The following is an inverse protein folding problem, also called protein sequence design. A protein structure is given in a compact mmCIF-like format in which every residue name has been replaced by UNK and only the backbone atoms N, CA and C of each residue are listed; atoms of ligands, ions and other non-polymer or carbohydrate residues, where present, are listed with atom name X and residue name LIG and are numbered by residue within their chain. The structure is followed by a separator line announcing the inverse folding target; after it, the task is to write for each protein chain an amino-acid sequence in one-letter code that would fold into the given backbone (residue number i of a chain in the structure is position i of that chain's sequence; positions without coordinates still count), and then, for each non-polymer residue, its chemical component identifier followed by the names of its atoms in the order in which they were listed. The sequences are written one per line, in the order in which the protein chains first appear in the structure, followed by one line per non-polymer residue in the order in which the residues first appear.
data_IF_380285136007
#
_entry.id   IF_380285136007
#
_cell.length_a   1.000
_cell.length_b   1.000
_cell.length_c   1.000
_cell.angle_alpha   90.00
_cell.angle_beta   90.00
_cell.angle_gamma   90.00
#
_symmetry.space_group_name_H-M   'P 1'
#
loop_
_entity.id
_entity.type
_entity.pdbx_description
1 polymer ?
#
# COMPACT_ATOMS: atom_id res chain seq x y z
N UNK A 1 -15.45 -15.61 -4.89
CA UNK A 1 -15.41 -13.94 -4.53
C UNK A 1 -15.66 -13.41 -4.77
N UNK A 2 -16.14 -12.34 -4.45
CA UNK A 2 -17.07 -11.04 -4.63
C UNK A 2 -15.96 -10.66 -5.90
N UNK A 3 -16.79 -9.86 -6.48
CA UNK A 3 -16.73 -9.26 -7.77
C UNK A 3 -16.03 -8.09 -7.25
N UNK A 4 -14.81 -7.66 -7.55
CA UNK A 4 -13.60 -6.24 -7.44
C UNK A 4 -13.49 -5.25 -8.02
N UNK A 5 -14.61 -4.80 -7.86
CA UNK A 5 -15.55 -3.70 -8.54
C UNK A 5 -14.72 -2.57 -8.64
N UNK A 6 -13.93 -2.38 -7.54
CA UNK A 6 -13.15 -0.63 -7.28
C UNK A 6 -11.74 -1.25 -7.70
N UNK A 7 -11.00 -2.32 -8.05
CA UNK A 7 -9.62 -2.28 -8.60
C UNK A 7 -8.98 -1.70 -9.20
N UNK A 8 -9.79 -0.65 -10.34
CA UNK A 8 -9.24 -0.06 -11.15
C UNK A 8 -9.16 1.44 -10.79
N UNK A 9 -10.20 2.06 -9.95
CA UNK A 9 -10.25 2.94 -9.11
C UNK A 9 -9.11 3.15 -8.34
N UNK A 10 -8.90 1.98 -7.66
CA UNK A 10 -8.11 2.28 -6.58
C UNK A 10 -6.55 2.43 -7.07
N UNK A 11 -6.36 1.77 -8.12
CA UNK A 11 -5.00 1.68 -8.78
C UNK A 11 -5.02 3.34 -9.95
N UNK A 12 -5.61 3.60 -10.28
CA UNK A 12 -5.85 5.00 -10.48
C UNK A 12 -5.64 6.28 -9.53
N UNK A 13 -6.28 6.00 -8.54
CA UNK A 13 -6.09 6.97 -7.36
C UNK A 13 -4.35 6.60 -6.71
N UNK A 14 -3.94 5.51 -6.81
CA UNK A 14 -2.30 5.20 -6.22
C UNK A 14 -1.39 5.82 -7.39
N UNK A 15 -1.97 5.64 -9.21
CA UNK A 15 -1.00 6.23 -9.83
C UNK A 15 -1.30 7.27 -10.01
N UNK A 16 -2.27 8.27 -9.48
CA UNK A 16 -2.39 9.93 -9.76
C UNK A 16 -1.45 9.89 -8.49
N UNK A 17 -1.18 9.53 -7.15
CA UNK A 17 -0.14 9.87 -6.13
C UNK A 17 0.80 9.92 -6.75
N UNK A 18 1.31 8.95 -7.51
CA UNK A 18 3.06 8.24 -7.82
C UNK A 18 3.70 9.81 -8.43
N UNK A 19 3.35 10.62 -8.97
CA UNK A 19 4.26 11.51 -9.46
C UNK A 19 3.87 12.63 -8.15
N UNK A 20 3.84 12.60 -7.67
CA UNK A 20 3.70 13.74 -6.53
C UNK A 20 5.03 13.10 -5.73
N UNK A 21 4.70 11.39 -4.86
CA UNK A 21 5.83 10.35 -4.09
C UNK A 21 6.83 10.79 -4.82
N UNK A 22 7.20 10.23 -5.98
CA UNK A 22 8.39 10.18 -7.14
C UNK A 22 8.99 11.39 -6.53
N UNK A 23 8.67 12.72 -6.51
CA UNK A 23 9.11 13.65 -6.55
C UNK A 23 9.42 14.36 -4.80
N UNK A 24 8.65 14.23 -4.35
CA UNK A 24 8.57 14.43 -2.56
C UNK A 24 8.62 15.97 -2.72
N UNK A 25 8.46 16.80 -1.69
CA UNK A 25 8.29 18.03 -1.15
C UNK A 25 7.32 18.56 -1.18
N UNK A 26 6.78 19.77 -1.53
CA UNK A 26 5.66 20.60 -1.05
C UNK A 26 4.81 20.37 -2.37
N UNK A 27 3.04 20.17 -2.16
CA UNK A 27 1.96 20.09 -2.51
C UNK A 27 1.03 20.98 -2.01
N UNK A 28 0.35 21.91 -2.88
CA UNK A 28 -0.87 22.70 -3.03
C UNK A 28 -2.26 21.77 -2.94
N UNK A 29 -2.91 21.91 -1.81
CA UNK A 29 -4.16 20.85 -1.31
C UNK A 29 -5.25 21.54 -0.52
N UNK A 30 -6.07 22.13 -1.81
CA UNK A 30 -6.99 23.13 -0.63
C UNK A 30 -6.84 24.36 -0.09
N UNK A 31 -5.71 24.93 -0.76
CA UNK A 31 -5.18 26.28 -0.12
C UNK A 31 -4.40 25.73 1.38
N UNK A 32 -4.04 24.62 1.53
CA UNK A 32 -2.94 24.15 2.47
C UNK A 32 -1.79 23.83 1.65
N UNK A 33 -0.79 23.87 2.01
CA UNK A 33 0.71 23.53 1.70
C UNK A 33 0.54 22.22 2.68
N UNK A 34 1.07 21.06 2.00
CA UNK A 34 1.60 19.90 2.17
C UNK A 34 2.70 19.25 2.15
N UNK A 35 3.38 18.87 3.14
CA UNK A 35 4.87 18.68 3.20
C UNK A 35 4.67 16.66 3.10
N UNK A 36 4.99 16.46 2.05
CA UNK A 36 5.31 15.05 1.33
C UNK A 36 6.24 14.78 0.88
N UNK A 37 6.68 13.48 2.11
CA UNK A 37 7.90 12.73 1.28
C UNK A 37 8.24 11.81 0.15
N UNK A 38 9.62 11.58 -0.48
CA UNK A 38 9.57 11.08 -1.52
C UNK A 38 9.46 9.48 -0.64
N UNK A 39 8.95 8.71 -1.37
CA UNK A 39 8.88 7.53 -1.49
C UNK A 39 10.04 6.98 -1.39
N UNK A 40 10.29 5.06 -0.86
CA UNK A 40 11.55 5.12 -0.72
C UNK A 40 11.55 4.00 -2.02
N UNK A 41 12.65 3.64 -2.30
CA UNK A 41 12.96 2.72 -3.69
C UNK A 41 13.72 1.45 -2.87
N UNK A 42 13.33 0.26 -2.92
CA UNK A 42 14.05 -1.12 -2.47
C UNK A 42 15.39 -1.28 -3.45
N UNK A 43 16.64 -2.00 -3.01
CA UNK A 43 17.13 -2.35 -3.85
C UNK A 43 17.19 -3.82 -4.02
N UNK A 44 16.77 -4.84 -3.21
CA UNK A 44 16.75 -6.10 -3.56
C UNK A 44 15.30 -6.91 -2.33
N UNK A 45 15.37 -7.70 -2.19
CA UNK A 45 14.74 -8.53 -1.28
C UNK A 45 14.46 -8.44 0.21
N UNK A 46 15.82 -8.74 0.48
CA UNK A 46 16.35 -8.45 1.61
C UNK A 46 15.35 -6.98 2.27
N UNK A 47 15.98 -5.91 1.68
CA UNK A 47 15.77 -4.45 2.13
C UNK A 47 14.05 -4.59 1.76
N UNK A 48 13.21 -4.83 1.22
CA UNK A 48 11.97 -4.95 0.93
C UNK A 48 11.30 -6.08 2.07
N UNK A 49 11.97 -6.82 2.47
CA UNK A 49 11.73 -7.86 3.32
C UNK A 49 11.72 -7.22 4.93
N UNK A 50 12.94 -6.87 5.29
CA UNK A 50 13.53 -5.60 6.20
C UNK A 50 12.26 -4.76 6.49
N UNK A 51 11.70 -3.77 5.81
CA UNK A 51 10.85 -2.89 5.70
C UNK A 51 9.57 -3.56 5.72
N UNK A 52 8.98 -4.77 5.06
CA UNK A 52 8.01 -5.13 5.32
C UNK A 52 8.13 -5.79 7.24
N UNK A 53 8.31 -6.73 7.40
CA UNK A 53 8.68 -6.74 8.53
C UNK A 53 8.52 -5.29 9.61
N UNK A 54 9.28 -4.36 9.47
CA UNK A 54 9.22 -3.44 10.04
C UNK A 54 7.64 -2.51 10.31
N UNK A 55 7.23 -2.22 8.86
CA UNK A 55 5.77 -1.87 9.05
C UNK A 55 4.47 -2.73 10.20
N UNK A 56 5.10 -4.22 10.02
CA UNK A 56 4.09 -4.71 10.59
C UNK A 56 4.09 -4.70 12.23
N UNK A 57 5.53 -4.20 12.40
CA UNK A 57 5.85 -3.93 13.82
C UNK A 57 5.31 -2.65 14.36
N UNK A 58 5.19 -1.54 13.30
CA UNK A 58 4.27 -0.30 13.51
C UNK A 58 3.15 -0.36 14.93
N UNK A 59 3.78 0.03 16.27
CA UNK A 59 2.93 0.07 17.22
C UNK A 59 0.94 0.03 16.60
N UNK A 60 0.39 1.34 15.64
CA UNK A 60 -0.89 1.18 15.11
C UNK A 60 -1.44 0.43 14.07
N UNK A 61 0.00 -0.61 13.58
CA UNK A 61 -0.50 -2.01 12.57
C UNK A 61 -0.85 -2.99 14.02
N UNK A 62 0.14 -2.97 14.80
CA UNK A 62 -0.21 -4.34 15.88
C UNK A 62 -1.37 -3.92 16.89
N UNK A 63 -2.05 -3.12 16.86
CA UNK A 63 -2.83 -2.54 18.06
C UNK A 63 -4.37 -2.65 16.77
N UNK A 64 -4.41 -2.58 15.86
CA UNK A 64 -5.29 -2.41 14.57
C UNK A 64 -5.63 -3.90 14.45
N UNK A 65 -4.75 -4.83 14.07
CA UNK A 65 -4.13 -6.26 13.66
C UNK A 65 -3.34 -6.99 14.26
N UNK A 66 -3.96 -7.27 15.86
CA UNK A 66 -3.16 -8.06 17.15
C UNK A 66 -2.43 -9.79 16.18
N UNK A 67 -3.72 -10.08 15.28
CA UNK A 67 -3.21 -11.41 15.52
C UNK A 67 -2.80 -11.54 14.11
N UNK A 68 -2.47 -10.03 13.27
CA UNK A 68 -1.66 -10.33 11.84
C UNK A 68 -0.11 -11.15 12.17
N UNK A 69 0.33 -12.34 11.28
CA UNK A 69 1.47 -12.77 11.22
C UNK A 69 2.67 -12.10 10.58
N UNK A 70 3.93 -13.00 10.50
CA UNK A 70 4.49 -12.42 9.64
C UNK A 70 4.45 -13.08 7.98
N UNK A 71 4.73 -12.21 7.04
CA UNK A 71 4.84 -12.64 5.65
C UNK A 71 6.01 -12.21 4.91
N UNK A 72 6.17 -13.64 3.94
CA UNK A 72 7.05 -13.86 3.52
C UNK A 72 7.68 -13.07 2.32
N UNK A 73 8.26 -12.47 1.92
CA UNK A 73 8.73 -11.79 0.53
C UNK A 73 9.65 -12.95 -0.33
N UNK A 74 9.51 -12.70 -1.28
CA UNK A 74 9.85 -13.32 -2.55
C UNK A 74 9.81 -12.76 -3.60
N UNK A 75 10.70 -13.09 -4.68
CA UNK A 75 10.94 -12.88 -6.36
C UNK A 75 10.19 -13.14 -6.70
N UNK A 76 9.08 -13.07 -7.95
CA UNK A 76 8.18 -13.35 -9.04
C UNK A 76 9.05 -13.44 -10.38
N UNK A 77 9.00 -14.75 -11.14
CA UNK A 77 9.05 -14.31 -12.54
C UNK A 77 8.35 -13.65 -13.23
N UNK A 78 8.82 -12.69 -14.18
CA UNK A 78 7.84 -12.10 -14.58
C UNK A 78 7.82 -10.15 -14.59
N UNK A 79 7.42 -9.86 -15.52
CA UNK A 79 7.11 -8.14 -14.79
C UNK A 79 5.96 -7.65 -14.84
N UNK A 80 4.89 -7.67 -14.48
CA UNK A 80 3.38 -7.12 -14.97
C UNK A 80 2.81 -6.80 -13.46
N UNK A 81 3.19 -7.49 -12.68
CA UNK A 81 2.43 -7.42 -11.52
C UNK A 81 3.31 -7.94 -10.02
N UNK A 82 3.46 -7.40 -9.19
CA UNK A 82 3.78 -7.75 -7.39
C UNK A 82 1.83 -8.44 -7.51
N UNK A 83 2.13 -9.16 -6.36
CA UNK A 83 1.00 -9.60 -6.14
C UNK A 83 0.86 -10.16 -4.23
N UNK A 84 0.19 -10.00 -3.30
CA UNK A 84 0.10 -11.15 -2.68
C UNK A 84 -0.75 -12.63 -2.49
N UNK A 85 -0.45 -13.51 -1.94
CA UNK A 85 -0.46 -14.78 -2.00
C UNK A 85 -1.30 -15.32 -0.81
N UNK A 86 -2.26 -15.80 -0.57
CA UNK A 86 -3.15 -15.80 0.84
C UNK A 86 -2.17 -17.60 0.79
N UNK A 87 -2.34 -18.22 2.29
CA UNK A 87 -2.00 -19.30 2.96
C UNK A 87 -1.36 -19.07 4.23
N UNK A 88 -0.42 -20.24 4.61
CA UNK A 88 -0.10 -20.31 5.80
C UNK A 88 1.45 -19.66 6.01
N UNK A 89 0.40 -18.49 6.80
CA UNK A 89 1.69 -17.32 6.75
C UNK A 89 1.60 -16.26 5.27
N UNK A 90 1.03 -16.69 4.42
CA UNK A 90 0.88 -15.58 3.54
C UNK A 90 2.43 -15.06 2.75
N UNK A 91 2.12 -14.38 1.22
CA UNK A 91 3.73 -14.44 0.45
C UNK A 91 3.24 -13.01 -0.45
N UNK A 92 4.10 -12.45 -0.59
CA UNK A 92 4.30 -11.27 -1.40
C UNK A 92 5.33 -11.47 -2.36
N UNK A 93 4.97 -11.25 -3.67
CA UNK A 93 5.73 -12.18 -4.55
C UNK A 93 5.59 -10.15 -5.49
N UNK A 94 6.82 -10.37 -5.45
CA UNK A 94 7.69 -9.00 -6.05
C UNK A 94 9.05 -9.28 -7.12
N UNK A 95 8.05 -9.03 -8.78
CA UNK A 95 8.92 -8.85 -9.55
C UNK A 95 10.45 -7.58 -9.58
N UNK A 96 11.28 -8.23 -9.39
CA UNK A 96 12.44 -7.61 -9.60
C UNK A 96 13.05 -7.78 -10.96
N UNK A 97 12.49 -7.27 -12.21
CA UNK A 97 13.05 -7.25 -13.21
C UNK A 97 13.69 -5.72 -13.68
N UNK A 98 14.77 -5.13 -14.36
CA UNK A 98 14.55 -3.90 -14.58
C UNK A 98 16.40 -3.96 -13.16
N UNK A 99 17.11 -2.71 -13.53
CA UNK A 99 17.89 -2.20 -13.36
C UNK A 99 17.79 -1.65 -11.22
N UNK A 100 18.50 -1.92 -10.66
CA UNK A 100 18.12 -0.80 -9.32
C UNK A 100 17.66 0.52 -9.16
N UNK A 101 16.76 0.83 -8.59
CA UNK A 101 16.19 2.47 -8.89
C UNK A 101 15.39 2.32 -9.90
N UNK A 102 15.03 1.24 -10.81
CA UNK A 102 14.17 1.63 -11.71
C UNK A 102 13.24 0.33 -11.97
N UNK A 103 13.20 -0.35 -10.63
CA UNK A 103 12.34 -1.56 -10.51
C UNK A 103 10.95 -0.75 -10.13
N UNK A 104 9.82 -0.87 -10.98
CA UNK A 104 8.96 -0.67 -10.74
C UNK A 104 7.74 -1.38 -9.24
N UNK A 105 8.30 -2.30 -9.31
CA UNK A 105 7.37 -2.95 -8.12
C UNK A 105 8.40 -3.18 -6.53
N UNK A 106 9.46 -2.29 -6.86
CA UNK A 106 10.26 -2.41 -5.65
C UNK A 106 10.24 -0.87 -5.09
N UNK A 107 9.25 -0.33 -5.29
CA UNK A 107 9.10 0.96 -4.48
C UNK A 107 7.78 0.83 -3.48
N UNK A 108 8.36 1.55 -2.43
CA UNK A 108 7.31 1.35 -1.40
C UNK A 108 5.87 1.28 -1.31
N UNK A 109 5.27 2.11 -1.99
CA UNK A 109 3.92 2.30 -2.77
C UNK A 109 2.94 0.99 -2.90
N UNK A 110 4.27 0.17 -3.85
CA UNK A 110 3.89 -0.90 -4.30
C UNK A 110 3.49 -1.95 -3.28
N UNK A 111 4.88 -2.08 -2.43
CA UNK A 111 5.20 -3.01 -1.07
C UNK A 111 3.96 -2.67 -0.48
N UNK A 112 3.64 -1.81 -0.07
CA UNK A 112 2.34 -1.16 0.95
C UNK A 112 1.17 -1.90 0.86
N UNK A 113 0.80 -2.12 -0.87
CA UNK A 113 -0.58 -2.27 -1.39
C UNK A 113 -0.67 -3.58 -1.04
N UNK A 114 0.35 -4.78 -0.98
CA UNK A 114 0.30 -5.78 -0.61
C UNK A 114 0.37 -6.30 0.78
N UNK A 115 0.78 -5.53 1.50
CA UNK A 115 0.99 -5.59 2.68
C UNK A 115 -0.54 -5.29 3.10
N UNK A 116 -1.15 -4.35 2.71
CA UNK A 116 -2.39 -3.63 2.78
C UNK A 116 -3.03 -5.16 2.64
N UNK A 117 -3.11 -6.46 1.52
CA UNK A 117 -3.82 -7.60 0.96
C UNK A 117 -3.52 -8.64 2.45
N UNK A 118 -2.13 -8.58 2.64
CA UNK A 118 -1.93 -9.43 4.01
C UNK A 118 -2.68 -8.91 5.32
N UNK A 119 -3.17 -7.94 5.71
CA UNK A 119 -3.79 -7.22 6.49
C UNK A 119 -5.25 -7.64 6.81
N UNK A 120 -5.91 -7.61 5.74
CA UNK A 120 -7.03 -8.02 5.46
C UNK A 120 -7.52 -8.66 4.78
N UNK A 121 -7.00 -9.83 4.12
CA UNK A 121 -7.13 -10.83 3.57
C UNK A 121 -8.44 -11.57 3.91
N UNK A 122 -9.46 -12.11 2.87
CA UNK A 122 -10.72 -12.37 2.87
C UNK A 122 -11.37 -13.00 1.92
N UNK A 123 -11.50 -14.33 1.55
CA UNK A 123 -12.00 -15.15 0.90
C UNK A 123 -13.74 -14.32 0.25
N UNK A 124 -14.17 -13.82 1.64
CA UNK A 124 -15.77 -13.67 1.17
C UNK A 124 -15.76 -11.79 1.23
N UNK A 125 -14.60 -11.16 1.05
CA UNK A 125 -14.49 -9.32 0.86
C UNK A 125 -13.65 -9.44 -0.78
N UNK A 126 -14.56 -8.34 -1.17
CA UNK A 126 -13.56 -7.78 -2.75
C UNK A 126 -11.87 -7.61 -2.45
N UNK A 127 -11.56 -7.94 -3.03
CA UNK A 127 -9.80 -7.37 -2.86
C UNK A 127 -9.31 -6.26 -2.75
N UNK A 128 -9.85 -5.45 -3.36
CA UNK A 128 -10.15 -4.05 -3.60
C UNK A 128 -11.36 -3.00 -2.52
N UNK A 129 -12.09 -3.96 -1.94
CA UNK A 129 -13.00 -3.14 -0.85
C UNK A 129 -12.87 -2.20 -0.03
N UNK A 130 -13.54 -2.19 0.86
CA UNK A 130 -13.42 -0.65 1.90
C UNK A 130 -12.50 -0.86 2.76
N UNK A 131 -12.45 -2.36 3.25
CA UNK A 131 -11.24 -2.51 4.10
C UNK A 131 -9.83 -3.07 3.86
N UNK A 132 -9.65 -2.66 2.72
CA UNK A 132 -8.42 -3.03 2.00
C UNK A 132 -8.09 -1.65 2.15
N UNK A 133 -8.60 -0.35 1.08
CA UNK A 133 -8.37 0.83 1.06
C UNK A 133 -8.64 1.72 2.75
N UNK A 134 -9.48 0.89 3.10
CA UNK A 134 -8.82 1.45 5.03
C UNK A 134 -7.10 1.34 5.52
N UNK A 135 -6.97 -0.41 5.34
CA UNK A 135 -5.94 -0.73 5.99
C UNK A 135 -5.18 0.24 4.59
N UNK A 136 -5.31 0.12 3.54
CA UNK A 136 -3.74 1.19 2.90
C UNK A 136 -3.53 2.49 3.30
N UNK A 137 -4.84 3.41 3.64
CA UNK A 137 -4.81 4.33 4.05
C UNK A 137 -3.79 4.67 5.30
N UNK A 138 -4.52 3.90 6.29
CA UNK A 138 -3.18 3.50 7.38
C UNK A 138 -1.78 2.82 7.68
N UNK A 139 -1.39 2.20 6.34
CA UNK A 139 -0.07 1.96 6.46
C UNK A 139 0.28 3.19 5.60
N UNK A 140 -0.26 4.19 5.22
CA UNK A 140 0.50 5.47 4.52
C UNK A 140 0.57 6.35 5.12
N UNK A 141 -0.24 6.21 6.32
CA UNK A 141 -0.63 7.55 7.56
C UNK A 141 0.65 7.14 8.47
N UNK A 142 0.97 6.15 8.54
CA UNK A 142 2.15 5.27 9.44
C UNK A 142 3.17 5.23 8.86
N UNK A 143 3.26 4.25 7.83
CA UNK A 143 4.88 4.27 7.03
C UNK A 143 5.71 5.30 6.33
N UNK A 144 4.43 6.21 5.55
CA UNK A 144 4.91 7.19 4.95
C UNK A 144 4.97 8.95 5.57
N UNK A 145 3.61 8.98 5.35
CA UNK A 145 3.55 10.08 5.94
C UNK A 145 1.85 10.60 6.08
N UNK A 146 1.36 11.25 7.01
CA UNK A 146 -0.28 11.51 7.18
C UNK A 146 -0.64 12.69 5.83
N UNK A 147 -0.01 13.66 5.20
CA UNK A 147 0.25 13.92 4.26
C UNK A 147 -0.12 13.42 2.87
N UNK A 148 0.28 12.23 2.63
CA UNK A 148 0.54 10.94 2.01
C UNK A 148 -0.94 10.41 2.28
N UNK A 149 -1.03 9.83 3.47
CA UNK A 149 -2.76 9.49 3.69
C UNK A 149 -3.73 10.25 3.10
N UNK A 150 -3.54 11.37 3.49
CA UNK A 150 -4.54 12.42 3.39
C UNK A 150 -5.00 12.60 1.40
N UNK A 151 -3.61 13.00 0.48
CA UNK A 151 -3.87 12.77 -0.68
C UNK A 151 -4.40 11.52 -1.39
N UNK A 152 -3.87 10.23 -0.79
CA UNK A 152 -4.63 8.85 -0.93
C UNK A 152 -6.37 8.87 -0.86
N UNK A 153 -6.21 9.04 0.60
CA UNK A 153 -7.90 9.29 0.76
C UNK A 153 -8.43 9.73 -0.32
N UNK A 154 -8.27 11.40 -0.68
CA UNK A 154 -9.07 12.09 -1.61
C UNK A 154 -9.09 11.60 -3.13
N UNK A 155 -7.63 11.03 -3.44
CA UNK A 155 -7.79 9.93 -4.69
C UNK A 155 -8.97 9.29 -4.94
N UNK A 156 -8.53 8.24 -3.52
CA UNK A 156 -10.16 7.41 -3.51
C UNK A 156 -11.68 7.79 -3.46
N UNK A 157 -12.01 8.55 -2.97
CA UNK A 157 -12.92 9.38 -3.03
C UNK A 157 -13.00 10.13 -3.96
N UNK A 158 -12.33 10.83 -4.78
CA UNK A 158 -12.55 11.30 -6.24
C UNK A 158 -12.75 10.00 -6.86
N UNK A 159 -12.32 8.88 -6.89
CA UNK A 159 -12.75 8.00 -7.88
C UNK A 159 -13.85 7.31 -7.62
N UNK A 160 -14.47 7.53 -6.45
CA UNK A 160 -16.06 7.51 -5.93
C UNK A 160 -15.89 5.38 -5.46
N UNK A 161 -14.51 5.21 -4.43
CA UNK A 161 -14.80 4.66 -3.84
C UNK A 161 -15.04 4.55 -2.49
N UNK A 162 -15.90 3.57 -2.21
CA UNK A 162 -16.73 3.97 -0.79
C UNK A 162 -15.66 3.51 0.49
N UNK A 163 -15.29 4.54 1.33
CA UNK A 163 -14.37 4.53 2.44
C UNK A 163 -15.18 4.20 3.87
N UNK A 164 -15.02 3.16 4.58
CA UNK A 164 -16.24 3.16 5.74
C UNK A 164 -15.46 3.96 6.56
N UNK A 165 -16.44 4.70 7.46
CA UNK A 165 -15.74 5.52 8.29
C UNK A 165 -14.98 4.58 9.55
N UNK A 166 -15.12 3.70 10.39
CA UNK A 166 -14.90 2.82 11.36
C UNK A 166 -13.14 2.22 10.91
N UNK A 167 -12.71 2.59 9.34
CA UNK A 167 -11.75 1.70 8.93
C UNK A 167 -10.53 3.38 8.39
N UNK A 168 -11.36 4.29 8.73
CA UNK A 168 -10.91 5.89 8.30
C UNK A 168 -10.48 6.38 9.23
N UNK A 169 -11.50 6.50 10.83
CA UNK A 169 -10.69 6.97 11.52
C UNK A 169 -9.69 6.43 12.48
N UNK A 170 -8.98 7.57 13.15
CA UNK A 170 -7.49 7.65 13.43
C UNK A 170 -6.88 6.57 14.47
#
# INVERSE_FOLDING_TARGET
MPRDQHRSAVYAAEDQLRSTLEAGGRVDFFGSTLDVPAERHFADLVSIQAYVDSVLRLAPVQERWPDVGPVLVRERAGSSRAHYEPGSGGVIAIPLTGLPGQRWAARETVVLHEVAHHLVWSADDPAHGPRFCGALIRLYQHAISPSAALLLRAGLDSAGVPLTGAEVAA
#
